data_IF_391692911407
#
_entry.id   IF_391692911407
#
_cell.length_a   1.000
_cell.length_b   1.000
_cell.length_c   1.000
_cell.angle_alpha   90.00
_cell.angle_beta   90.00
_cell.angle_gamma   90.00
#
_symmetry.space_group_name_H-M   'P 1'
#
loop_
_entity.id
_entity.type
_entity.pdbx_description
1 polymer ?
#
# COMPACT_ATOMS: atom_id res chain seq x y z
N UNK A 1 21.61 4.02 29.08
CA UNK A 1 20.76 4.09 28.04
C UNK A 1 20.68 2.60 27.22
N UNK A 2 21.85 2.36 26.56
CA UNK A 2 22.14 1.84 25.62
C UNK A 2 21.21 0.41 25.65
N UNK A 3 21.79 0.03 27.72
CA UNK A 3 20.71 -1.37 28.14
C UNK A 3 19.15 -1.32 27.40
N UNK A 4 18.90 -0.59 28.31
CA UNK A 4 17.40 -0.05 28.42
C UNK A 4 16.84 0.05 26.27
N UNK A 5 17.53 0.28 25.77
CA UNK A 5 17.14 0.55 24.28
C UNK A 5 17.23 -1.20 23.45
N UNK A 6 17.96 -1.99 23.97
CA UNK A 6 18.23 -3.40 23.66
C UNK A 6 17.44 -4.04 24.51
N UNK A 7 16.95 -4.22 25.66
CA UNK A 7 15.81 -4.68 26.47
C UNK A 7 14.44 -4.38 25.53
N UNK A 8 13.90 -2.85 25.04
CA UNK A 8 13.03 -2.48 24.69
C UNK A 8 13.02 -2.99 23.60
N UNK A 9 13.88 -3.42 22.31
CA UNK A 9 14.63 -3.67 21.26
C UNK A 9 13.74 -5.32 21.28
N UNK A 10 14.19 -6.42 22.22
CA UNK A 10 13.83 -7.80 22.39
C UNK A 10 12.85 -7.69 22.39
N UNK A 11 12.42 -6.78 23.74
CA UNK A 11 11.02 -7.02 23.93
C UNK A 11 9.59 -7.04 22.94
N UNK A 12 9.73 -6.03 21.90
CA UNK A 12 9.46 -5.40 21.06
C UNK A 12 9.08 -6.79 19.70
N UNK A 13 10.17 -7.52 19.37
CA UNK A 13 10.65 -8.56 18.62
C UNK A 13 9.86 -9.17 19.01
N UNK A 14 10.15 -10.17 20.72
CA UNK A 14 9.25 -11.32 21.40
C UNK A 14 7.70 -10.87 21.63
N UNK A 15 7.43 -9.56 21.75
CA UNK A 15 5.81 -9.52 21.84
C UNK A 15 5.15 -9.82 20.60
N UNK A 16 6.05 -9.02 19.51
CA UNK A 16 5.42 -9.08 17.83
C UNK A 16 5.34 -10.48 17.30
N UNK A 17 6.54 -11.68 17.89
CA UNK A 17 6.50 -12.80 17.29
C UNK A 17 5.84 -13.95 18.38
N UNK A 18 5.11 -13.56 19.46
CA UNK A 18 4.38 -14.35 20.59
C UNK A 18 2.64 -13.71 20.14
N UNK A 19 2.86 -12.46 19.75
CA UNK A 19 0.91 -12.16 18.85
C UNK A 19 1.11 -12.75 17.64
N UNK A 20 2.14 -12.80 17.03
CA UNK A 20 1.67 -13.89 15.31
C UNK A 20 1.41 -15.08 15.56
N UNK A 21 2.63 -16.00 16.49
CA UNK A 21 3.01 -16.84 17.12
C UNK A 21 0.95 -17.98 17.13
N UNK A 22 0.42 -16.73 18.19
CA UNK A 22 -0.52 -17.28 19.54
C UNK A 22 -1.99 -16.92 18.18
N UNK A 23 -1.90 -15.76 17.18
CA UNK A 23 -2.60 -15.73 16.35
C UNK A 23 -2.79 -16.84 15.07
N UNK A 24 -1.44 -17.17 15.06
CA UNK A 24 -1.73 -18.72 13.88
C UNK A 24 -2.23 -19.82 14.65
N UNK A 25 -1.33 -20.23 15.64
CA UNK A 25 -2.06 -21.68 16.50
C UNK A 25 -3.71 -21.23 16.71
N UNK A 26 -4.22 -20.17 16.95
CA UNK A 26 -5.48 -20.17 17.21
C UNK A 26 -6.75 -20.12 15.70
N UNK A 27 -5.93 -19.66 14.76
CA UNK A 27 -6.54 -19.69 13.59
C UNK A 27 -6.12 -20.92 12.32
N UNK A 28 -4.81 -21.87 13.16
CA UNK A 28 -4.75 -22.99 12.43
C UNK A 28 -5.83 -24.67 12.23
N UNK A 29 -6.34 -24.61 13.42
CA UNK A 29 -7.69 -25.02 13.17
C UNK A 29 -8.71 -25.14 12.16
N UNK A 30 -9.08 -24.12 12.31
CA UNK A 30 -10.42 -22.72 11.48
C UNK A 30 -10.30 -23.44 10.26
N UNK A 31 -8.50 -22.97 9.73
CA UNK A 31 -7.88 -23.05 8.37
C UNK A 31 -7.90 -24.31 8.00
N UNK A 32 -6.77 -25.52 8.67
CA UNK A 32 -7.33 -26.78 8.57
C UNK A 32 -8.75 -27.22 8.03
N UNK A 33 -9.99 -26.78 8.88
CA UNK A 33 -11.13 -27.40 8.19
C UNK A 33 -11.26 -26.49 7.33
N UNK A 34 -11.43 -25.67 6.99
CA UNK A 34 -11.98 -24.93 5.85
C UNK A 34 -11.18 -25.28 4.74
N UNK A 35 -10.45 -25.60 4.57
CA UNK A 35 -9.01 -26.28 3.64
C UNK A 35 -9.67 -27.81 2.98
N UNK A 36 -9.94 -28.63 4.30
CA UNK A 36 -10.45 -30.08 3.87
C UNK A 36 -11.91 -29.75 3.33
N UNK A 37 -12.60 -28.68 3.99
CA UNK A 37 -13.99 -29.09 3.43
C UNK A 37 -14.43 -28.05 2.28
N UNK A 38 -13.34 -27.17 1.85
CA UNK A 38 -13.98 -26.17 0.31
C UNK A 38 -12.28 -25.38 -0.29
N UNK A 39 -11.29 -26.40 -0.14
CA UNK A 39 -9.99 -26.09 -0.33
C UNK A 39 -9.40 -25.04 -0.16
N UNK A 40 -8.34 -24.61 -1.12
CA UNK A 40 -7.49 -23.20 -0.69
C UNK A 40 -8.14 -21.93 -1.12
N UNK A 41 -9.73 -22.17 -1.77
CA UNK A 41 -10.34 -20.33 -2.04
C UNK A 41 -11.08 -20.11 -0.62
N UNK A 42 -11.96 -21.69 0.01
CA UNK A 42 -12.56 -21.77 0.93
C UNK A 42 -11.85 -21.27 2.02
N UNK A 43 -10.67 -21.49 2.38
CA UNK A 43 -9.97 -21.45 3.56
C UNK A 43 -9.24 -20.04 3.58
N UNK A 44 -9.15 -19.36 2.14
CA UNK A 44 -8.29 -18.12 2.65
C UNK A 44 -9.93 -16.87 2.49
N UNK A 45 -10.92 -17.28 2.14
CA UNK A 45 -12.35 -16.40 2.23
C UNK A 45 -12.53 -16.66 3.69
N UNK A 46 -12.46 -17.71 4.50
CA UNK A 46 -13.43 -17.94 5.65
C UNK A 46 -12.33 -17.34 7.36
N UNK A 47 -11.58 -17.84 6.79
CA UNK A 47 -10.53 -17.93 7.70
C UNK A 47 -8.97 -16.60 7.40
N UNK A 48 -8.39 -16.85 6.42
CA UNK A 48 -7.30 -15.87 6.02
C UNK A 48 -8.00 -14.75 6.17
N UNK A 49 -8.74 -14.33 5.18
CA UNK A 49 -9.12 -12.64 5.11
C UNK A 49 -9.53 -12.32 6.60
N UNK A 50 -10.27 -12.37 6.86
CA UNK A 50 -10.71 -12.27 8.31
C UNK A 50 -9.65 -12.26 8.98
N UNK A 51 -8.75 -13.26 9.37
CA UNK A 51 -7.71 -13.10 10.31
C UNK A 51 -6.01 -11.63 9.97
N UNK A 52 -6.18 -11.61 8.32
CA UNK A 52 -5.82 -10.04 8.53
C UNK A 52 -6.30 -9.19 8.55
N UNK A 53 -7.34 -8.52 8.11
CA UNK A 53 -8.51 -7.88 8.74
C UNK A 53 -8.66 -7.19 9.98
N UNK A 54 -8.67 -8.79 10.73
CA UNK A 54 -9.33 -8.19 12.37
C UNK A 54 -8.55 -8.21 13.09
N UNK A 55 -7.56 -8.52 13.28
CA UNK A 55 -6.47 -9.70 13.87
C UNK A 55 -5.37 -9.30 13.83
N UNK A 56 -4.21 -9.83 12.65
CA UNK A 56 -3.09 -9.70 12.43
C UNK A 56 -2.85 -8.33 11.76
N UNK A 57 -3.05 -7.52 10.78
CA UNK A 57 -3.26 -6.49 10.46
C UNK A 57 -2.95 -5.27 11.22
N UNK A 58 -4.44 -5.49 11.69
CA UNK A 58 -4.97 -4.47 13.31
C UNK A 58 -3.98 -3.98 14.61
N UNK A 59 -3.62 -5.53 14.90
CA UNK A 59 -2.82 -5.62 15.86
C UNK A 59 -1.44 -5.57 15.38
N UNK A 60 -0.47 -5.70 14.13
CA UNK A 60 0.86 -5.30 13.86
C UNK A 60 0.66 -3.57 14.07
N UNK A 61 -0.55 -3.35 13.61
CA UNK A 61 -0.75 -1.44 13.30
C UNK A 61 -0.31 -0.90 14.53
N UNK A 62 -0.97 -1.42 15.54
CA UNK A 62 -1.16 -1.28 17.03
C UNK A 62 0.12 -1.54 17.48
N UNK A 63 0.97 -2.68 17.79
CA UNK A 63 2.07 -3.00 18.03
C UNK A 63 3.20 -1.52 17.23
N UNK A 64 3.01 -1.17 15.97
CA UNK A 64 4.01 -0.34 15.29
C UNK A 64 3.73 1.28 15.89
N UNK A 65 2.35 1.34 16.26
CA UNK A 65 2.31 2.70 16.75
C UNK A 65 2.78 2.91 18.40
N UNK A 66 2.42 1.84 19.12
CA UNK A 66 2.75 1.52 20.40
C UNK A 66 4.04 1.65 20.79
N UNK A 67 5.32 0.68 19.98
CA UNK A 67 6.61 0.49 19.97
C UNK A 67 7.24 1.41 19.41
N UNK A 68 6.98 1.59 18.29
CA UNK A 68 8.09 2.57 17.01
C UNK A 68 8.12 3.84 17.13
N UNK A 69 8.18 4.29 18.18
CA UNK A 69 8.22 5.49 18.61
C UNK A 69 7.80 6.36 17.31
N UNK A 70 7.63 6.36 16.75
CA UNK A 70 7.75 6.72 15.30
C UNK A 70 6.30 7.82 14.73
N UNK A 71 6.01 8.78 14.47
CA UNK A 71 4.45 9.43 14.19
C UNK A 71 4.80 9.11 12.59
N UNK A 72 3.78 8.73 12.42
CA UNK A 72 3.42 8.87 10.99
C UNK A 72 2.27 10.30 10.57
N UNK A 73 2.50 11.06 10.02
CA UNK A 73 2.23 12.27 9.52
C UNK A 73 1.81 12.30 8.02
N UNK A 74 0.52 12.67 7.30
CA UNK A 74 -0.09 12.54 6.79
C UNK A 74 -0.20 14.00 5.68
N UNK A 75 0.28 13.67 4.23
CA UNK A 75 -0.29 15.13 3.54
C UNK A 75 -0.63 15.14 2.68
N UNK A 76 -0.92 15.80 1.80
CA UNK A 76 -2.01 15.98 0.56
C UNK A 76 -2.27 16.97 0.11
N UNK A 77 -1.88 17.07 -1.23
CA UNK A 77 -2.29 18.10 -2.03
C UNK A 77 -3.60 18.57 -1.67
N UNK A 78 -3.96 19.61 -1.42
CA UNK A 78 -4.94 20.59 -1.65
C UNK A 78 -5.18 21.48 -3.05
N UNK A 79 -6.19 21.01 -3.56
CA UNK A 79 -6.38 22.11 -5.03
C UNK A 79 -7.20 23.13 -3.92
N UNK A 80 -6.28 24.18 -4.79
CA UNK A 80 -7.22 25.79 -4.20
C UNK A 80 -8.76 25.51 -4.12
N UNK A 81 -9.12 25.68 -3.09
CA UNK A 81 -10.38 24.90 -2.33
C UNK A 81 -10.71 23.98 -1.86
N UNK A 82 -10.23 23.69 -0.56
CA UNK A 82 -10.22 22.97 0.10
C UNK A 82 -11.22 21.56 0.07
N UNK A 83 -11.18 20.69 -0.23
CA UNK A 83 -11.69 19.80 -0.18
C UNK A 83 -11.56 18.84 1.29
N UNK A 84 -12.36 18.53 2.53
CA UNK A 84 -12.39 18.11 3.84
C UNK A 84 -11.54 16.85 3.43
N UNK A 85 -10.61 16.75 4.70
CA UNK A 85 -10.08 15.42 4.82
C UNK A 85 -10.89 13.72 4.09
N UNK A 86 -11.83 13.59 4.38
CA UNK A 86 -12.71 12.59 4.33
C UNK A 86 -13.03 12.49 2.52
N UNK A 87 -12.98 13.45 2.08
CA UNK A 87 -13.08 13.39 0.53
C UNK A 87 -11.74 12.82 0.10
N UNK A 88 -10.61 13.28 0.54
CA UNK A 88 -9.51 12.65 0.10
C UNK A 88 -8.53 11.25 0.73
N UNK A 89 -9.65 11.23 2.15
CA UNK A 89 -9.21 9.52 2.66
C UNK A 89 -10.84 9.16 2.90
N UNK A 90 -11.02 8.49 2.20
CA UNK A 90 -12.89 7.97 1.93
C UNK A 90 -12.51 6.84 3.00
N UNK A 91 -13.69 6.63 4.14
CA UNK A 91 -13.53 5.71 5.16
C UNK A 91 -13.89 3.72 3.81
N UNK A 92 -13.14 3.18 4.51
CA UNK A 92 -13.87 1.80 4.14
C UNK A 92 -13.81 1.43 2.28
N UNK A 93 -12.95 2.39 1.90
CA UNK A 93 -13.13 2.65 0.22
C UNK A 93 -11.92 1.41 -0.17
N UNK A 94 -12.72 0.90 -1.42
CA UNK A 94 -12.08 -0.15 -1.93
C UNK A 94 -10.68 0.27 -2.89
N UNK A 95 -9.24 0.08 -2.46
CA UNK A 95 -8.48 1.20 -3.55
C UNK A 95 -7.12 0.52 -4.21
N UNK A 96 -6.12 0.71 -5.16
CA UNK A 96 -5.52 0.52 -5.46
C UNK A 96 -4.51 1.59 -4.63
N UNK A 97 -3.86 0.91 -3.64
CA UNK A 97 -2.42 1.51 -2.77
C UNK A 97 -1.16 1.89 -3.96
N UNK A 98 -0.91 2.63 -4.72
CA UNK A 98 0.77 2.55 -5.63
C UNK A 98 2.15 3.25 -4.51
N UNK A 99 2.66 3.28 -4.19
CA UNK A 99 3.90 3.51 -3.63
C UNK A 99 4.98 3.07 -3.84
N UNK A 100 5.65 4.57 -3.53
CA UNK A 100 7.23 4.03 -3.75
C UNK A 100 8.12 3.42 -2.97
N UNK A 101 9.37 2.22 -3.20
CA UNK A 101 9.55 1.30 -1.70
C UNK A 101 11.29 1.79 -1.43
N UNK A 102 11.42 2.63 -0.51
CA UNK A 102 12.50 3.13 -0.24
C UNK A 102 12.95 2.01 1.36
N UNK A 103 11.86 1.69 2.14
CA UNK A 103 12.31 1.45 3.41
C UNK A 103 11.52 -0.68 3.53
N UNK A 104 11.79 -1.29 4.14
CA UNK A 104 11.70 -2.61 4.40
C UNK A 104 10.41 -2.50 4.98
N UNK A 105 10.11 -1.99 6.05
CA UNK A 105 8.45 -1.83 6.77
C UNK A 105 7.89 -0.47 6.14
N UNK A 106 7.54 -0.34 4.63
CA UNK A 106 7.23 0.75 3.67
C UNK A 106 5.02 0.55 4.38
N UNK A 107 5.39 -1.02 4.21
CA UNK A 107 4.03 -1.23 3.96
C UNK A 107 3.52 -1.57 5.84
N UNK A 108 4.47 -1.12 6.76
CA UNK A 108 3.79 -0.94 8.00
C UNK A 108 3.18 0.80 8.13
N UNK A 109 3.67 1.70 7.40
CA UNK A 109 3.36 2.76 7.53
C UNK A 109 2.01 2.68 6.76
N UNK A 110 1.64 2.32 5.54
CA UNK A 110 1.01 2.23 4.60
C UNK A 110 -0.55 1.65 5.44
N UNK A 111 -0.18 0.33 6.27
CA UNK A 111 -1.18 0.07 6.87
C UNK A 111 -1.70 0.57 8.03
N UNK A 112 -0.98 1.36 8.95
CA UNK A 112 -1.43 2.12 10.02
C UNK A 112 -2.27 3.09 9.35
N UNK A 113 -2.07 4.06 8.33
CA UNK A 113 -2.74 4.89 7.71
C UNK A 113 -4.34 4.15 7.36
N UNK A 114 -3.69 2.78 6.70
CA UNK A 114 -5.54 1.94 6.18
C UNK A 114 -5.88 1.71 7.55
N UNK A 115 -5.55 1.27 8.82
CA UNK A 115 -6.21 1.69 10.07
C UNK A 115 -6.94 2.62 10.70
N UNK A 116 -6.47 3.86 10.47
CA UNK A 116 -6.59 5.15 10.92
C UNK A 116 -7.87 5.77 10.26
N UNK A 117 -8.28 4.59 8.78
CA UNK A 117 -9.29 5.68 7.61
C UNK A 117 -10.06 4.21 7.61
N UNK A 118 -9.91 3.04 8.37
CA UNK A 118 -10.85 2.29 8.34
C UNK A 118 -11.23 1.52 7.22
N UNK A 119 -10.00 1.71 6.12
CA UNK A 119 -9.98 0.84 5.12
C UNK A 119 -9.02 -0.02 4.96
N UNK A 120 -7.97 -0.47 5.80
CA UNK A 120 -7.25 -1.66 6.37
C UNK A 120 -7.97 -3.04 6.18
N UNK A 121 -9.17 -3.39 5.99
CA UNK A 121 -10.40 -4.22 6.32
C UNK A 121 -9.60 -5.26 5.40
N UNK A 122 -9.24 -5.44 4.28
CA UNK A 122 -7.90 -6.32 3.91
C UNK A 122 -6.84 -5.73 3.01
N UNK A 123 -5.96 -6.01 3.74
CA UNK A 123 -4.77 -5.29 2.59
C UNK A 123 -4.15 -6.35 1.83
N UNK A 124 -4.09 -6.54 0.69
CA UNK A 124 -3.71 -7.28 -0.37
C UNK A 124 -1.97 -7.27 -0.67
N UNK A 125 -1.06 -8.00 -0.24
CA UNK A 125 0.27 -7.54 -0.28
C UNK A 125 1.04 -8.21 -1.62
N UNK A 126 1.57 -7.53 -2.86
CA UNK A 126 2.43 -8.48 -3.46
C UNK A 126 4.02 -8.82 -3.03
N UNK A 127 4.37 -9.91 -2.89
CA UNK A 127 5.22 -10.17 -1.98
C UNK A 127 6.47 -10.93 -2.89
N UNK A 128 7.63 -11.59 -2.63
CA UNK A 128 8.27 -12.43 -3.42
C UNK A 128 7.69 -13.79 -2.29
N UNK A 129 7.61 -14.51 -3.75
CA UNK A 129 7.57 -16.26 -3.42
C UNK A 129 8.31 -16.69 -2.39
N UNK A 130 9.77 -16.36 -2.00
CA UNK A 130 10.63 -17.07 -1.25
C UNK A 130 9.97 -16.47 0.09
N UNK A 131 8.86 -15.24 0.64
CA UNK A 131 8.64 -14.65 1.44
C UNK A 131 7.75 -15.93 2.37
N UNK A 132 7.34 -17.33 1.70
CA UNK A 132 6.64 -18.06 2.28
C UNK A 132 7.19 -19.07 3.15
N UNK A 133 8.67 -19.00 3.05
CA UNK A 133 9.56 -19.81 3.82
C UNK A 133 9.94 -18.98 5.21
N UNK A 134 9.42 -18.17 5.63
CA UNK A 134 9.96 -17.42 6.68
C UNK A 134 8.86 -18.04 7.90
N UNK A 135 8.66 -18.78 8.74
CA UNK A 135 7.45 -19.34 9.61
C UNK A 135 6.70 -18.38 10.27
N UNK A 136 5.24 -18.83 10.05
CA UNK A 136 4.25 -17.63 10.72
C UNK A 136 4.39 -16.77 9.74
N UNK A 137 4.73 -15.38 9.47
CA UNK A 137 4.64 -14.32 8.50
C UNK A 137 5.00 -14.55 7.40
N UNK A 138 5.64 -15.55 6.97
CA UNK A 138 5.65 -16.21 5.32
C UNK A 138 3.86 -16.61 5.21
N UNK A 139 3.49 -17.36 5.94
CA UNK A 139 2.44 -17.58 5.64
C UNK A 139 1.13 -17.06 5.90
N UNK A 140 1.35 -16.28 6.75
CA UNK A 140 -0.19 -15.43 6.53
C UNK A 140 -0.15 -14.25 5.73
N UNK A 141 1.12 -13.91 5.20
CA UNK A 141 1.80 -12.94 3.61
C UNK A 141 0.80 -14.31 2.80
N UNK A 142 0.84 -14.91 2.78
CA UNK A 142 0.57 -15.90 1.83
C UNK A 142 -0.72 -16.53 1.90
N UNK A 143 -1.43 -16.71 2.96
CA UNK A 143 -3.08 -16.67 3.19
C UNK A 143 -3.42 -14.94 2.52
N UNK A 144 -3.07 -13.74 3.11
CA UNK A 144 -3.38 -13.15 2.79
C UNK A 144 -3.39 -11.90 1.11
N UNK A 145 -1.90 -12.61 0.80
CA UNK A 145 -1.41 -11.53 -0.32
C UNK A 145 -1.50 -12.84 -2.04
N UNK A 146 -0.69 -11.93 -2.63
CA UNK A 146 -0.43 -12.80 -3.76
C UNK A 146 1.37 -12.60 -3.57
N UNK A 147 2.00 -13.91 -3.94
CA UNK A 147 3.53 -13.97 -4.10
C UNK A 147 3.53 -14.46 -5.42
N UNK A 148 4.44 -13.39 -5.86
CA UNK A 148 4.82 -13.64 -7.33
C UNK A 148 6.49 -13.84 -7.49
N UNK A 149 6.51 -14.89 -8.44
CA UNK A 149 8.11 -15.38 -8.75
C UNK A 149 9.14 -14.69 -9.63
N UNK A 150 8.20 -13.29 -10.03
CA UNK A 150 8.95 -12.64 -10.56
C UNK A 150 9.39 -12.34 -11.76
N UNK A 151 8.27 -13.38 -12.55
CA UNK A 151 7.84 -13.42 -13.84
C UNK A 151 6.62 -13.41 -14.15
N UNK A 152 6.28 -12.32 -14.87
CA UNK A 152 5.03 -12.53 -15.56
C UNK A 152 3.79 -13.51 -16.12
N UNK A 153 4.89 -14.97 -17.24
CA UNK A 153 4.20 -15.36 -17.42
C UNK A 153 3.95 -16.67 -16.76
N UNK A 154 4.86 -16.64 -15.43
CA UNK A 154 4.34 -17.38 -14.23
C UNK A 154 2.88 -16.81 -13.37
N UNK A 155 2.88 -15.66 -13.21
CA UNK A 155 2.67 -14.66 -12.27
C UNK A 155 1.05 -14.49 -12.53
N UNK A 156 1.30 -14.05 -13.96
CA UNK A 156 0.05 -13.28 -14.40
C UNK A 156 -1.51 -14.36 -13.77
N UNK A 157 -1.86 -15.45 -14.15
CA UNK A 157 -2.76 -16.26 -14.18
C UNK A 157 -3.20 -16.19 -12.88
N UNK A 158 -2.13 -16.05 -11.45
CA UNK A 158 -2.57 -16.25 -9.68
C UNK A 158 -2.56 -14.70 -9.83
N UNK A 159 -2.41 -13.59 -10.50
CA UNK A 159 -2.47 -12.47 -9.97
C UNK A 159 -4.01 -12.12 -9.93
N UNK A 160 -4.43 -11.90 -11.56
CA UNK A 160 -6.12 -11.55 -11.82
C UNK A 160 -6.80 -12.48 -11.03
N UNK A 161 -6.47 -13.70 -10.49
CA UNK A 161 -7.27 -15.05 -9.90
C UNK A 161 -7.52 -14.10 -8.24
N UNK A 162 -6.28 -13.65 -7.82
CA UNK A 162 -6.41 -13.32 -6.24
C UNK A 162 -6.60 -11.59 -6.24
N UNK A 163 -6.78 -11.06 -7.12
CA UNK A 163 -7.54 -9.54 -7.43
C UNK A 163 -8.98 -10.17 -7.51
N UNK A 164 -9.39 -10.99 -8.98
CA UNK A 164 -11.04 -11.03 -8.52
C UNK A 164 -11.71 -11.69 -7.11
N UNK A 165 -11.10 -12.59 -6.44
CA UNK A 165 -11.24 -13.18 -5.49
C UNK A 165 -11.00 -11.93 -4.57
N UNK A 166 -10.41 -11.12 -4.21
CA UNK A 166 -10.23 -9.87 -3.87
C UNK A 166 -11.70 -9.09 -4.14
N UNK A 167 -12.11 -8.80 -5.20
CA UNK A 167 -13.22 -7.52 -5.52
C UNK A 167 -14.80 -8.44 -5.39
N UNK A 168 -14.52 -10.02 -5.00
CA UNK A 168 -15.54 -10.51 -4.34
C UNK A 168 -16.13 -11.00 -2.90
N UNK A 169 -14.99 -10.75 -2.22
CA UNK A 169 -14.88 -10.72 -0.84
C UNK A 169 -16.30 -9.67 0.19
N UNK A 170 -16.49 -9.29 -0.53
CA UNK A 170 -17.47 -7.73 0.06
C UNK A 170 -17.47 -6.78 0.91
N UNK A 171 -16.07 -7.26 0.98
CA UNK A 171 -15.30 -6.22 2.44
C UNK A 171 -14.05 -5.07 1.49
N UNK A 172 -14.22 -3.77 2.15
CA UNK A 172 -13.28 -2.67 1.61
C UNK A 172 -11.57 -3.71 1.74
N UNK A 173 -10.98 -3.50 0.61
CA UNK A 173 -10.14 -4.30 -0.11
C UNK A 173 -8.83 -3.02 -0.55
N UNK A 174 -7.81 -2.53 -0.27
CA UNK A 174 -6.36 -2.17 -0.50
C UNK A 174 -5.07 -3.35 -1.09
N UNK A 175 -5.54 -3.00 -2.38
CA UNK A 175 -4.20 -4.18 -2.98
C UNK A 175 -2.77 -2.81 -3.02
N UNK A 176 -1.93 -3.27 -2.26
CA UNK A 176 -0.97 -2.66 -1.88
C UNK A 176 0.22 -2.85 -2.75
N UNK A 177 1.11 -2.18 -3.89
CA UNK A 177 1.44 -2.01 -5.14
C UNK A 177 2.55 -1.12 -5.12
N UNK A 178 4.13 -1.72 -5.21
CA UNK A 178 5.33 -0.57 -5.40
C UNK A 178 5.42 -1.31 -7.02
N UNK A 179 5.37 -0.41 -7.59
CA UNK A 179 5.92 -0.51 -9.10
C UNK A 179 7.23 -0.35 -9.00
N UNK A 180 8.34 0.05 -8.74
CA UNK A 180 9.42 -0.64 -8.31
C UNK A 180 10.17 -1.82 -8.22
N UNK A 181 9.22 -2.58 -7.75
CA UNK A 181 9.50 -4.03 -7.24
C UNK A 181 10.29 -4.71 -6.82
N UNK A 182 10.87 -3.91 -6.23
CA UNK A 182 12.20 -3.88 -5.02
C UNK A 182 12.48 -2.68 -4.36
N UNK A 183 13.24 -3.09 -3.48
CA UNK A 183 13.59 -1.69 -2.66
C UNK A 183 15.08 -1.31 -3.26
N UNK A 184 15.29 -0.04 -2.97
CA UNK A 184 16.37 0.90 -3.78
C UNK A 184 17.14 0.29 -3.10
N UNK A 185 18.68 0.23 -3.77
CA UNK A 185 20.13 0.19 -3.37
C UNK A 185 20.87 0.92 -4.28
N UNK A 186 21.89 0.91 -3.92
CA UNK A 186 23.00 2.19 -4.93
C UNK A 186 22.78 1.38 -6.49
N UNK A 187 23.34 0.12 -6.13
CA UNK A 187 23.30 -0.31 -7.28
C UNK A 187 22.18 0.07 -8.58
N UNK A 188 21.55 -0.70 -7.73
CA UNK A 188 19.88 -0.50 -8.38
C UNK A 188 19.11 0.69 -9.08
N UNK A 189 19.69 1.78 -8.33
CA UNK A 189 19.41 3.37 -8.58
C UNK A 189 20.29 3.19 -10.13
N UNK A 190 21.88 3.15 -9.57
CA UNK A 190 22.69 3.00 -11.05
C UNK A 190 22.08 2.61 -12.16
N UNK A 191 21.60 1.00 -12.05
CA UNK A 191 21.19 0.50 -13.11
C UNK A 191 19.43 1.06 -13.50
N UNK A 192 18.98 1.44 -12.49
CA UNK A 192 17.67 2.36 -12.95
C UNK A 192 18.03 3.26 -13.71
N UNK A 193 18.80 4.36 -13.62
CA UNK A 193 19.69 5.34 -14.21
C UNK A 193 20.15 5.44 -15.12
N UNK A 194 20.78 4.58 -15.77
CA UNK A 194 21.18 3.92 -16.99
C UNK A 194 20.18 3.45 -17.97
N UNK A 195 19.22 2.81 -17.29
CA UNK A 195 17.84 2.50 -18.21
C UNK A 195 17.24 4.10 -18.61
N UNK A 196 16.87 4.70 -18.01
CA UNK A 196 16.41 5.62 -18.18
C UNK A 196 17.03 6.56 -19.21
N UNK A 197 18.13 6.63 -18.99
CA UNK A 197 19.43 7.17 -19.58
C UNK A 197 19.09 7.11 -21.41
N UNK A 198 18.91 5.07 -21.13
CA UNK A 198 19.70 4.26 -22.62
C UNK A 198 17.72 4.84 -23.30
N UNK A 199 16.86 5.33 -22.48
CA UNK A 199 15.67 5.41 -23.01
C UNK A 199 15.11 7.14 -22.92
N UNK A 200 16.28 7.90 -23.31
CA UNK A 200 16.05 9.23 -23.50
C UNK A 200 15.81 10.06 -22.77
N UNK A 201 15.37 9.43 -20.89
CA UNK A 201 14.34 10.13 -20.39
C UNK A 201 15.18 10.79 -18.94
N UNK A 202 14.25 11.55 -18.05
CA UNK A 202 15.01 12.20 -17.17
C UNK A 202 15.31 11.35 -16.07
N UNK A 203 16.36 11.49 -15.44
CA UNK A 203 17.36 10.96 -14.03
C UNK A 203 16.12 10.82 -12.84
N UNK A 204 16.19 9.88 -12.14
CA UNK A 204 15.65 10.17 -10.89
C UNK A 204 16.55 9.33 -9.66
N UNK A 205 16.57 10.09 -8.44
CA UNK A 205 17.60 9.93 -7.28
C UNK A 205 16.94 9.29 -6.34
N UNK A 206 15.44 9.58 -6.39
CA UNK A 206 15.19 9.25 -5.23
C UNK A 206 14.02 7.81 -5.26
N UNK A 207 13.36 7.69 -6.06
CA UNK A 207 12.85 6.76 -6.76
C UNK A 207 13.29 5.91 -7.98
N UNK A 208 13.16 4.45 -7.86
CA UNK A 208 13.28 3.14 -9.10
C UNK A 208 12.29 3.77 -10.31
N UNK A 209 12.55 3.74 -11.53
CA UNK A 209 11.69 3.25 -12.54
C UNK A 209 10.92 2.27 -12.55
N UNK A 210 9.47 2.77 -12.82
CA UNK A 210 8.15 2.28 -11.93
C UNK A 210 7.99 0.73 -13.34
N UNK A 211 7.30 -0.44 -13.05
CA UNK A 211 7.10 -1.14 -13.67
C UNK A 211 5.63 -1.01 -13.72
N UNK A 212 4.88 -1.12 -14.84
CA UNK A 212 3.39 -0.83 -14.54
C UNK A 212 2.45 -1.95 -15.17
N UNK A 213 3.10 -3.20 -15.08
CA UNK A 213 2.17 -4.37 -15.25
C UNK A 213 0.76 -5.14 -14.30
N UNK A 214 1.76 -4.59 -13.18
CA UNK A 214 1.10 -4.94 -11.80
C UNK A 214 -0.36 -3.96 -11.52
N UNK A 215 -0.05 -2.96 -12.12
CA UNK A 215 -0.88 -2.01 -11.85
C UNK A 215 -2.14 -2.10 -12.70
N UNK A 216 -1.70 -1.98 -14.27
CA UNK A 216 -2.79 -2.36 -15.27
C UNK A 216 -3.23 -3.76 -15.22
N UNK A 217 -3.07 -5.05 -14.37
CA UNK A 217 -4.08 -5.99 -13.93
C UNK A 217 -4.61 -5.80 -12.86
N UNK A 218 -4.09 -4.92 -12.08
CA UNK A 218 -4.87 -4.53 -10.70
C UNK A 218 -6.24 -3.84 -11.25
N UNK A 219 -6.01 -2.58 -12.21
CA UNK A 219 -7.14 -1.62 -12.50
C UNK A 219 -7.92 -2.33 -13.90
N UNK A 220 -7.44 -3.15 -14.44
CA UNK A 220 -7.95 -4.11 -15.46
C UNK A 220 -9.11 -5.18 -14.14
N UNK A 221 -8.36 -5.75 -13.42
CA UNK A 221 -9.41 -6.90 -12.60
C UNK A 221 -10.04 -6.29 -11.37
N UNK A 222 -10.70 -4.80 -11.56
CA UNK A 222 -10.97 -4.59 -10.44
C UNK A 222 -11.29 -2.96 -10.69
N UNK A 223 -11.48 -2.57 -11.74
CA UNK A 223 -11.68 -1.42 -11.61
C UNK A 223 -13.35 -0.99 -11.26
N UNK A 224 -13.85 -1.47 -11.44
CA UNK A 224 -15.72 -1.56 -10.92
C UNK A 224 -16.14 -2.14 -9.68
N UNK A 225 -14.99 -2.29 -9.01
CA UNK A 225 -15.24 -2.34 -7.14
C UNK A 225 -13.84 -1.39 -6.77
N UNK A 226 -12.82 -1.39 -7.11
CA UNK A 226 -12.10 0.00 -6.67
C UNK A 226 -12.79 1.75 -6.67
N UNK A 227 -12.96 1.95 -5.88
CA UNK A 227 -13.42 3.55 -5.93
C UNK A 227 -12.39 4.40 -6.46
N UNK A 228 -11.50 4.29 -6.43
CA UNK A 228 -9.97 5.38 -6.33
C UNK A 228 -8.32 4.41 -6.51
N UNK A 229 -7.51 4.98 -7.10
CA UNK A 229 -6.32 4.67 -6.80
C UNK A 229 -5.83 5.79 -5.80
N UNK A 230 -5.09 5.27 -4.16
CA UNK A 230 -4.22 6.14 -3.78
C UNK A 230 -2.75 6.24 -3.81
N UNK A 231 -2.41 7.35 -4.31
CA UNK A 231 -1.14 7.31 -4.84
C UNK A 231 -0.32 8.05 -4.16
N UNK A 232 0.59 7.01 -2.82
CA UNK A 232 1.61 7.46 -2.03
C UNK A 232 2.67 8.01 -2.33
N UNK A 233 3.48 9.36 -1.44
CA UNK A 233 4.83 9.46 -1.77
C UNK A 233 5.14 9.14 -0.05
N UNK A 234 6.07 7.75 0.38
CA UNK A 234 7.00 7.34 1.16
C UNK A 234 8.12 8.37 1.35
N UNK A 235 8.40 9.16 2.73
CA UNK A 235 9.58 9.61 2.57
C UNK A 235 9.63 9.62 4.16
N UNK A 236 11.33 9.53 4.67
CA UNK A 236 11.61 9.17 5.86
C UNK A 236 12.85 10.55 5.92
N UNK A 237 12.45 11.92 6.87
CA UNK A 237 13.55 12.67 7.41
C UNK A 237 15.17 12.49 7.03
N UNK A 238 15.27 11.55 8.27
CA UNK A 238 16.66 11.34 8.52
C UNK A 238 17.06 9.75 7.87
N UNK A 239 16.24 9.53 6.31
CA UNK A 239 16.65 8.26 5.94
C UNK A 239 15.95 7.07 6.58
N UNK A 240 15.99 6.07 6.16
CA UNK A 240 15.28 4.69 6.11
C UNK A 240 16.49 4.15 7.72
N UNK A 241 15.38 3.76 8.69
CA UNK A 241 16.12 2.81 9.63
C UNK A 241 16.36 1.64 9.38
N UNK A 242 16.83 1.11 9.90
CA UNK A 242 17.20 -0.24 10.35
C UNK A 242 15.95 -0.87 10.94
N UNK A 243 15.90 -1.86 10.78
CA UNK A 243 14.35 -2.96 11.49
C UNK A 243 14.70 -3.15 12.75
N UNK A 244 16.19 -3.10 13.27
CA UNK A 244 16.28 -3.46 14.38
C UNK A 244 16.51 -1.73 15.23
N UNK A 245 16.51 -0.74 14.92
CA UNK A 245 16.27 1.05 15.39
C UNK A 245 14.94 1.12 15.27
N UNK A 246 13.58 0.38 14.21
CA UNK A 246 12.40 0.51 14.54
C UNK A 246 11.96 -0.10 16.20
N UNK A 247 12.38 -1.62 15.99
CA UNK A 247 12.36 -2.42 17.16
C UNK A 247 12.80 -1.64 18.51
N UNK A 248 13.68 -0.93 18.75
CA UNK A 248 14.26 -0.13 19.69
C UNK A 248 13.78 1.11 19.85
N UNK A 249 12.54 1.69 19.43
CA UNK A 249 11.64 2.87 19.99
C UNK A 249 12.13 3.67 19.15
N UNK A 250 13.59 3.78 18.37
CA UNK A 250 14.33 4.85 17.72
C UNK A 250 14.27 4.70 16.17
N UNK A 251 12.46 4.88 15.85
CA UNK A 251 12.89 4.99 14.62
C UNK A 251 11.82 6.18 13.97
N UNK A 252 12.47 7.26 12.80
CA UNK A 252 12.73 8.84 12.65
C UNK A 252 10.62 8.50 12.24
N UNK A 253 10.25 9.71 12.72
CA UNK A 253 8.58 9.87 12.27
C UNK A 253 8.94 9.65 10.09
N UNK A 254 7.83 9.32 9.94
CA UNK A 254 7.54 8.83 8.32
C UNK A 254 6.36 9.65 7.89
N UNK A 255 6.10 10.45 7.18
CA UNK A 255 5.94 11.14 5.78
C UNK A 255 5.14 10.68 4.91
N UNK A 256 4.12 10.67 4.96
CA UNK A 256 3.25 10.12 3.69
C UNK A 256 2.61 10.76 3.27
N UNK A 257 2.67 11.37 1.63
CA UNK A 257 2.00 11.86 0.79
C UNK A 257 1.03 11.42 0.27
N UNK A 258 -0.20 11.51 0.50
CA UNK A 258 -1.76 10.69 -0.44
C UNK A 258 -2.17 12.27 -1.45
N UNK A 259 -1.82 11.29 -2.77
CA UNK A 259 -3.18 11.96 -3.42
C UNK A 259 -4.37 11.45 -3.55
N UNK A 260 -5.73 10.91 -4.05
CA UNK A 260 -6.64 9.93 -4.00
C UNK A 260 -6.45 10.58 -5.70
N UNK A 261 -7.28 9.22 -6.38
CA UNK A 261 -7.33 9.16 -7.91
C UNK A 261 -8.53 8.49 -8.16
N UNK A 262 -9.79 8.97 -8.07
CA UNK A 262 -11.11 8.54 -9.23
C UNK A 262 -10.64 7.30 -10.00
N UNK A 263 -11.33 6.46 -9.76
CA UNK A 263 -11.41 4.97 -11.12
C UNK A 263 -11.81 5.94 -12.48
N UNK A 264 -12.79 6.78 -12.36
CA UNK A 264 -13.14 7.74 -13.56
C UNK A 264 -12.63 8.45 -13.60
N UNK A 265 -11.45 9.33 -12.80
CA UNK A 265 -10.68 10.64 -13.61
C UNK A 265 -9.92 9.69 -14.09
N UNK A 266 -9.29 8.47 -13.26
CA UNK A 266 -8.14 7.87 -14.47
C UNK A 266 -8.56 7.51 -15.79
N UNK A 267 -9.50 7.59 -15.88
CA UNK A 267 -10.37 7.01 -17.53
C UNK A 267 -10.23 7.95 -18.42
N UNK A 268 -10.67 9.37 -17.87
CA UNK A 268 -10.72 10.27 -18.17
C UNK A 268 -9.13 11.00 -19.10
N UNK A 269 -8.11 10.49 -17.73
CA UNK A 269 -6.79 10.88 -18.27
C UNK A 269 -6.49 9.89 -18.96
N UNK A 270 -6.40 9.12 -19.41
CA UNK A 270 -6.28 7.91 -20.20
C UNK A 270 -6.86 8.08 -21.55
N UNK A 271 -8.39 8.66 -21.54
CA UNK A 271 -8.78 9.11 -22.71
C UNK A 271 -8.11 9.86 -23.53
N UNK A 272 -8.11 11.05 -22.60
CA UNK A 272 -7.87 12.43 -23.52
C UNK A 272 -5.74 11.61 -23.80
N UNK A 273 -5.34 11.03 -23.10
CA UNK A 273 -3.73 10.77 -23.85
C UNK A 273 -3.86 9.78 -24.50
N UNK A 274 -4.66 9.30 -24.83
CA UNK A 274 -4.75 8.17 -26.11
C UNK A 274 -5.82 8.86 -27.20
N UNK A 275 -6.85 9.93 -27.45
CA UNK A 275 -7.55 10.67 -27.86
C UNK A 275 -8.74 9.17 -28.02
N UNK A 276 -9.25 8.69 -26.99
CA UNK A 276 -10.06 7.73 -26.85
C UNK A 276 -11.32 8.75 -26.20
N UNK A 277 -12.56 7.74 -26.56
CA UNK A 277 -13.90 8.45 -25.37
C UNK A 277 -13.32 7.74 -24.12
N UNK A 278 -13.73 8.70 -23.30
CA UNK A 278 -13.87 7.94 -21.87
C UNK A 278 -14.33 6.72 -20.89
N UNK A 279 -15.73 6.66 -22.11
CA UNK A 279 -16.50 5.32 -21.97
C UNK A 279 -16.31 3.94 -22.49
N UNK A 280 -15.70 4.77 -23.53
CA UNK A 280 -14.69 3.11 -23.78
C UNK A 280 -13.52 2.63 -23.45
N UNK A 281 -13.06 3.61 -22.30
CA UNK A 281 -11.64 3.15 -21.57
C UNK A 281 -11.75 2.03 -20.34
N UNK A 282 -13.01 1.61 -20.00
CA UNK A 282 -13.15 0.24 -18.93
C UNK A 282 -13.58 -0.54 -19.60
N UNK A 283 -13.68 -0.71 -21.09
CA UNK A 283 -14.10 -1.86 -21.42
C UNK A 283 -12.80 -2.85 -22.31
N UNK A 284 -12.11 -1.66 -22.48
CA UNK A 284 -10.53 -1.86 -23.13
C UNK A 284 -9.75 -2.33 -21.76
N UNK A 285 -9.92 -1.68 -20.84
CA UNK A 285 -9.39 -2.54 -19.54
C UNK A 285 -10.25 -4.20 -19.36
N UNK A 286 -11.21 -4.33 -19.63
CA UNK A 286 -12.03 -5.50 -19.36
C UNK A 286 -11.60 -6.71 -20.69
N UNK A 287 -11.41 -6.12 -22.01
CA UNK A 287 -10.62 -6.84 -22.87
C UNK A 287 -9.06 -7.45 -22.42
N UNK A 288 -8.43 -6.75 -22.63
CA UNK A 288 -7.13 -6.72 -21.75
C UNK A 288 -7.20 -7.63 -20.36
N UNK A 289 -7.81 -7.75 -19.14
CA UNK A 289 -7.95 -8.59 -18.38
C UNK A 289 -8.45 -9.92 -18.78
N UNK A 290 -9.12 -9.36 -19.99
CA UNK A 290 -9.34 -11.32 -20.85
C UNK A 290 -8.76 -11.62 -21.76
N UNK A 291 -7.90 -11.27 -22.03
CA UNK A 291 -6.26 -11.90 -22.60
C UNK A 291 -6.31 -10.96 -24.42
N UNK A 292 -7.36 -9.85 -24.38
CA UNK A 292 -7.16 -9.03 -25.57
C UNK A 292 -5.89 -8.59 -25.97
N UNK A 293 -5.13 -8.94 -26.79
CA UNK A 293 -3.62 -8.07 -27.29
C UNK A 293 -3.89 -7.30 -28.06
N UNK A 294 -5.29 -6.55 -28.84
CA UNK A 294 -5.17 -5.39 -29.55
C UNK A 294 -5.37 -4.20 -28.05
N UNK A 295 -6.29 -4.61 -27.44
CA UNK A 295 -6.96 -3.65 -26.60
C UNK A 295 -5.47 -3.73 -25.18
N UNK A 296 -4.87 -4.73 -25.11
CA UNK A 296 -3.28 -4.44 -24.28
C UNK A 296 -2.59 -3.66 -24.48
N UNK A 297 -2.70 -3.62 -26.22
CA UNK A 297 -1.32 -2.57 -27.17
C UNK A 297 -1.57 -1.15 -26.88
N UNK A 298 -3.57 -1.00 -26.65
CA UNK A 298 -3.88 1.04 -26.84
C UNK A 298 -3.75 0.76 -25.35
N UNK A 299 -3.79 0.38 -24.36
CA UNK A 299 -3.67 0.44 -22.67
C UNK A 299 -2.73 0.69 -22.24
N UNK A 300 -1.21 -0.47 -22.34
CA UNK A 300 0.31 -1.07 -22.20
C UNK A 300 0.97 0.92 -22.21
N UNK A 301 0.82 1.62 -23.39
CA UNK A 301 1.79 2.66 -23.63
C UNK A 301 1.30 3.82 -22.64
N UNK A 302 -0.39 3.77 -22.75
CA UNK A 302 -0.52 4.92 -22.05
C UNK A 302 -0.77 5.06 -20.28
N UNK A 303 -0.75 4.04 -20.04
CA UNK A 303 -0.81 2.94 -18.44
C UNK A 303 0.90 3.75 -18.06
N UNK A 304 1.72 3.14 -19.41
CA UNK A 304 3.28 3.82 -18.97
C UNK A 304 3.31 4.77 -18.79
N UNK A 305 3.00 5.79 -20.01
CA UNK A 305 2.98 7.26 -19.69
C UNK A 305 2.58 8.00 -18.38
N UNK A 306 1.47 7.27 -18.01
CA UNK A 306 0.47 7.77 -16.56
C UNK A 306 1.37 7.39 -15.57
N UNK A 307 1.60 6.07 -15.02
CA UNK A 307 2.30 5.82 -14.52
C UNK A 307 3.92 6.45 -14.02
N UNK A 308 4.65 6.75 -15.65
CA UNK A 308 5.57 7.65 -15.44
C UNK A 308 5.75 8.80 -14.92
N UNK A 309 4.66 9.51 -15.21
CA UNK A 309 4.09 10.71 -14.82
C UNK A 309 4.01 10.99 -12.98
N UNK A 310 3.12 10.22 -12.60
CA UNK A 310 3.36 9.85 -11.42
C UNK A 310 4.41 9.88 -10.74
N UNK A 311 5.32 9.14 -11.26
CA UNK A 311 6.61 8.77 -10.54
C UNK A 311 7.69 9.74 -11.02
N UNK A 312 7.40 10.96 -11.81
CA UNK A 312 8.45 11.90 -12.08
C UNK A 312 7.77 12.99 -10.81
N UNK A 313 6.79 12.78 -10.40
CA UNK A 313 6.24 14.22 -9.00
C UNK A 313 6.37 13.21 -7.68
N UNK A 314 6.36 12.06 -8.00
CA UNK A 314 7.45 11.60 -6.37
C UNK A 314 8.55 11.91 -6.15
N UNK A 315 9.70 11.67 -7.36
CA UNK A 315 10.80 12.34 -7.75
C UNK A 315 10.64 13.53 -6.98
N UNK A 316 10.26 14.77 -7.95
CA UNK A 316 10.06 16.05 -7.71
C UNK A 316 9.76 15.78 -6.10
N UNK A 317 8.58 15.56 -5.21
CA UNK A 317 8.09 15.87 -4.20
C UNK A 317 9.44 15.41 -2.99
N UNK A 318 10.18 14.12 -3.37
CA UNK A 318 11.27 13.43 -2.86
C UNK A 318 12.19 14.56 -2.54
N UNK A 319 12.76 14.60 -4.08
CA UNK A 319 13.87 15.89 -4.09
C UNK A 319 13.89 16.76 -3.24
N UNK A 320 12.56 18.05 -3.53
CA UNK A 320 12.12 19.32 -2.08
C UNK A 320 12.16 18.64 -1.12
N UNK A 321 11.49 17.84 -0.94
CA UNK A 321 11.38 16.92 0.59
C UNK A 321 12.66 17.24 1.42
N UNK A 322 13.87 16.64 0.78
CA UNK A 322 15.14 16.14 1.25
C UNK A 322 15.72 17.54 1.65
N UNK A 323 15.52 18.36 0.32
CA UNK A 323 16.17 19.66 0.05
C UNK A 323 15.74 20.83 1.44
N UNK A 324 14.30 20.39 2.12
CA UNK A 324 13.94 21.46 2.41
C UNK A 324 14.09 20.42 4.13
N UNK A 325 15.14 19.46 4.62
CA UNK A 325 15.48 18.93 5.79
C UNK A 325 14.56 18.60 6.48
N UNK A 326 13.57 17.80 5.45
CA UNK A 326 12.71 16.21 5.99
C UNK A 326 10.94 16.67 5.90
N UNK A 327 10.58 18.36 5.03
CA UNK A 327 9.16 18.27 5.27
C UNK A 327 8.71 18.17 3.66
N UNK A 328 7.65 18.07 3.45
CA UNK A 328 6.83 18.57 2.25
C UNK A 328 7.03 20.19 1.92
N UNK A 329 6.18 20.42 0.51
CA UNK A 329 6.27 22.01 0.79
C UNK A 329 5.16 22.38 1.06
N UNK A 330 4.90 23.58 2.38
CA UNK A 330 3.59 23.53 2.79
C UNK A 330 2.76 24.13 2.06
N UNK A 331 3.06 24.62 0.95
CA UNK A 331 2.36 25.55 0.00
C UNK A 331 1.53 24.37 -0.88
N UNK A 332 2.28 22.98 -1.37
CA UNK A 332 1.92 21.72 -2.32
C UNK A 332 1.03 20.68 -1.11
N UNK A 333 1.49 20.99 -0.08
CA UNK A 333 1.25 19.96 0.88
C UNK A 333 1.09 20.08 2.18
N UNK A 334 -0.45 20.13 2.88
CA UNK A 334 -0.95 20.22 4.38
C UNK A 334 -1.26 18.76 4.78
N UNK A 335 -0.39 18.95 5.93
CA UNK A 335 -0.92 17.85 6.84
C UNK A 335 -1.94 17.64 7.22
N UNK A 336 -2.55 16.26 6.88
CA UNK A 336 -3.86 15.98 7.65
C UNK A 336 -3.89 15.64 9.17
N UNK A 337 -4.96 16.20 9.62
CA UNK A 337 -4.64 15.79 11.09
C UNK A 337 -5.09 14.07 11.55
N UNK A 338 -4.68 12.96 11.44
CA UNK A 338 -5.01 11.68 11.83
C UNK A 338 -4.55 11.44 13.08
N UNK A 339 -5.90 11.31 14.31
CA UNK A 339 -5.33 10.97 15.25
C UNK A 339 -4.75 9.36 15.55
N UNK A 340 -3.60 9.16 16.10
CA UNK A 340 -3.04 8.70 16.60
C UNK A 340 -3.98 7.45 16.80
N UNK A 341 -3.50 6.15 16.39
CA UNK A 341 -4.16 4.88 16.86
C UNK A 341 -4.53 4.59 18.86
N UNK A 342 -3.31 5.27 19.21
CA UNK A 342 -3.54 5.46 20.78
C UNK A 342 -4.49 6.53 21.62
N UNK A 343 -4.18 7.15 20.83
CA UNK A 343 -5.47 8.63 21.28
C UNK A 343 -7.00 8.37 21.28
N UNK A 344 -7.29 7.44 20.59
CA UNK A 344 -8.65 7.11 20.24
C UNK A 344 -9.42 5.53 20.43
N UNK A 345 -8.74 4.37 21.21
CA UNK A 345 -8.99 3.69 21.72
C UNK A 345 -10.07 2.55 20.74
N UNK A 346 -9.66 3.28 19.72
CA UNK A 346 -10.61 2.56 18.54
C UNK A 346 -10.65 1.05 18.06
N UNK A 347 -9.96 0.34 19.06
CA UNK A 347 -10.13 -1.06 18.50
C UNK A 347 -11.95 -1.59 19.53
N UNK A 348 -11.68 -0.99 20.79
CA UNK A 348 -12.77 -1.21 21.40
C UNK A 348 -14.20 0.04 21.95
N UNK A 349 -14.35 0.85 21.87
CA UNK A 349 -15.22 1.72 22.37
C UNK A 349 -16.45 2.56 20.99
N UNK A 350 -16.29 2.40 20.01
CA UNK A 350 -17.29 3.27 19.39
C UNK A 350 -17.78 2.39 18.14
N UNK A 351 -17.90 1.01 17.91
CA UNK A 351 -18.75 0.40 16.86
C UNK A 351 -18.21 0.65 15.58
N UNK A 352 -19.12 0.46 14.52
CA UNK A 352 -19.09 0.52 13.32
C UNK A 352 -19.29 1.79 12.63
N UNK A 353 -19.28 2.95 13.46
CA UNK A 353 -19.61 4.30 13.28
C UNK A 353 -18.62 4.83 12.53
N UNK A 354 -19.19 5.56 10.96
CA UNK A 354 -18.56 5.54 10.29
C UNK A 354 -17.98 7.26 9.94
N UNK A 355 -18.16 7.99 11.26
CA UNK A 355 -18.22 9.33 11.08
C UNK A 355 -16.19 10.12 12.11
N UNK A 356 -15.66 10.77 11.36
CA UNK A 356 -14.65 10.71 12.32
C UNK A 356 -15.18 12.03 13.39
N UNK A 357 -14.23 11.75 14.81
CA UNK A 357 -15.21 12.92 15.57
C UNK A 357 -14.55 14.41 14.63
N UNK A 358 -15.33 15.09 14.79
CA UNK A 358 -15.11 16.45 14.56
C UNK A 358 -14.68 16.99 16.04
N UNK A 359 -13.06 16.90 16.09
CA UNK A 359 -12.85 17.47 17.36
C UNK A 359 -12.37 18.99 16.79
N UNK A 360 -13.17 20.00 17.67
CA UNK A 360 -13.08 21.06 17.53
C UNK A 360 -11.32 21.71 17.00
N UNK A 361 -11.33 22.40 15.34
CA UNK A 361 -10.23 23.19 16.00
C UNK A 361 -10.73 24.31 16.69
N UNK A 362 -9.68 24.00 17.93
CA UNK A 362 -9.93 25.11 19.09
C UNK A 362 -9.49 26.42 18.16
N UNK A 363 -10.07 27.29 18.58
CA UNK A 363 -9.77 28.94 18.13
C UNK A 363 -8.35 29.44 18.11
#
# INVERSE_FOLDING_TARGET
>A
MQLLRILRGTLAVAATWAFLAVSFVIMLPFFLVALVCGGWSMARRWVGYPAGAWVVFPGMAAIAEWWGGSTLRVHTSSPAGAKSPDAILVPGESALVMANHVFALDWWAIMRLGVRIRSAGWLVFLAKDSVKYIPVVGWVVAMAGVLLRRSWDLDAARLFAAFRAAGAAGQPVWLMCHPEGTRMSPAKLAASQAWLEAQGRDQMDHVLAPRVKAVIAAVAALHSRFAAIYDLTLAYPDGTPSIWKVACSCAPDVHLHVDRIPIPVLFEQIAAAGGLDAAAVPDLFDATASGDATAAAVILPLMKEWVRARWQLKERRLREFHARGGQFDPDEARELPLPSLSQHGAFVRDGLTRTWPRQAVAQ
#
